data_IF_904766285435
#
_entry.id   IF_904766285435
#
_cell.length_a   1.000
_cell.length_b   1.000
_cell.length_c   1.000
_cell.angle_alpha   90.00
_cell.angle_beta   90.00
_cell.angle_gamma   90.00
#
_symmetry.space_group_name_H-M   'P 1'
#
loop_
_entity.id
_entity.type
_entity.pdbx_description
1 polymer ?
#
# COMPACT_ATOMS: atom_id res chain seq x y z
N UNK A 1 -17.57 25.41 -13.29
CA UNK A 1 -18.00 24.57 -12.08
C UNK A 1 -18.46 23.34 -12.79
N UNK A 2 -17.81 22.08 -12.43
CA UNK A 2 -17.42 21.50 -10.76
C UNK A 2 -16.27 21.44 -10.85
N UNK A 3 -15.73 21.74 -9.97
CA UNK A 3 -14.83 21.47 -9.08
C UNK A 3 -15.50 20.26 -8.00
N UNK A 4 -15.21 19.45 -8.87
CA UNK A 4 -15.54 18.05 -8.05
C UNK A 4 -14.58 17.10 -7.97
N UNK A 5 -13.20 17.07 -8.57
CA UNK A 5 -11.88 16.42 -8.96
C UNK A 5 -10.87 16.53 -7.60
N UNK A 6 -10.96 17.84 -7.11
CA UNK A 6 -9.83 17.95 -6.34
C UNK A 6 -9.67 16.99 -4.78
N UNK A 7 -10.61 15.22 -4.90
CA UNK A 7 -9.96 15.00 -3.52
C UNK A 7 -10.52 13.57 -4.03
N UNK A 8 -9.21 13.22 -4.77
CA UNK A 8 -9.04 11.58 -4.69
C UNK A 8 -8.68 10.99 -3.67
N UNK A 9 -9.70 10.76 -2.38
CA UNK A 9 -8.30 10.22 -1.27
C UNK A 9 -8.29 8.90 -1.87
N UNK A 10 -7.41 7.28 -1.90
CA UNK A 10 -7.61 6.86 -2.18
C UNK A 10 -7.30 6.02 -0.42
N UNK A 11 -8.71 5.20 -0.15
CA UNK A 11 -8.73 4.10 0.96
C UNK A 11 -8.72 2.72 0.91
N UNK A 12 -7.47 1.96 1.19
CA UNK A 12 -7.27 0.84 1.47
C UNK A 12 -8.11 0.19 2.49
N UNK A 13 -8.69 -1.18 1.91
CA UNK A 13 -9.29 -2.34 2.61
C UNK A 13 -8.10 -2.38 4.23
N UNK A 14 -8.37 -2.46 4.87
CA UNK A 14 -7.79 -2.45 6.62
C UNK A 14 -6.88 -3.85 6.25
N UNK A 15 -7.37 -4.94 5.59
CA UNK A 15 -6.73 -6.33 5.92
C UNK A 15 -5.47 -6.01 4.68
N UNK A 16 -5.92 -5.11 3.46
CA UNK A 16 -4.48 -4.66 2.42
C UNK A 16 -3.78 -3.82 3.09
N UNK A 17 -3.92 -2.92 4.05
CA UNK A 17 -3.24 -1.77 4.90
C UNK A 17 -2.38 -2.52 5.50
N UNK A 18 -3.18 -3.10 6.49
CA UNK A 18 -2.02 -4.19 7.35
C UNK A 18 -1.31 -5.06 6.79
N UNK A 19 -1.72 -5.83 5.26
CA UNK A 19 -0.69 -6.37 4.89
C UNK A 19 0.54 -6.02 4.29
N UNK A 20 0.25 -4.70 3.06
CA UNK A 20 1.23 -4.33 3.31
C UNK A 20 2.51 -3.84 3.99
N UNK A 21 2.03 -3.45 5.20
CA UNK A 21 2.60 -2.96 6.44
C UNK A 21 3.16 -4.53 7.00
N UNK A 22 2.60 -5.50 7.10
CA UNK A 22 3.14 -6.70 6.98
C UNK A 22 4.69 -7.28 6.64
N UNK A 23 4.24 -7.41 5.41
CA UNK A 23 5.01 -7.11 3.61
C UNK A 23 6.75 -6.66 4.38
N UNK A 24 6.36 -5.31 4.98
CA UNK A 24 7.53 -4.36 5.53
C UNK A 24 7.87 -3.55 4.21
N UNK A 25 6.66 -3.27 2.68
CA UNK A 25 6.65 -2.53 1.72
C UNK A 25 6.65 -1.03 2.01
N UNK A 26 5.76 -0.34 3.73
CA UNK A 26 6.39 1.04 3.86
C UNK A 26 7.72 1.04 4.31
N UNK A 27 8.16 -0.09 4.95
CA UNK A 27 9.77 0.02 5.47
C UNK A 27 10.95 -0.20 4.25
N UNK A 28 10.47 -0.78 3.03
CA UNK A 28 11.24 -0.63 1.87
C UNK A 28 11.44 0.85 1.91
N UNK A 29 9.77 1.05 1.16
CA UNK A 29 9.80 3.04 0.63
C UNK A 29 10.24 3.75 1.56
N UNK A 30 10.29 3.72 3.06
CA UNK A 30 11.06 4.19 3.85
C UNK A 30 12.44 4.21 3.73
N UNK A 31 12.84 3.64 3.99
CA UNK A 31 14.35 3.65 3.43
C UNK A 31 15.07 3.70 2.14
N UNK A 32 14.31 3.56 0.98
CA UNK A 32 14.87 4.23 0.36
C UNK A 32 14.63 5.76 -0.40
N UNK A 33 13.64 6.32 0.55
CA UNK A 33 12.81 7.13 0.72
C UNK A 33 13.95 8.77 1.75
N UNK A 34 14.05 7.66 3.00
CA UNK A 34 15.06 8.97 4.09
C UNK A 34 13.32 9.15 4.74
N UNK A 35 12.05 8.74 4.82
CA UNK A 35 10.86 9.54 5.15
C UNK A 35 10.47 7.83 6.20
N UNK A 36 10.00 8.13 7.08
CA UNK A 36 9.63 7.44 7.54
C UNK A 36 8.00 7.04 7.84
N UNK A 37 7.42 6.37 6.79
CA UNK A 37 6.14 5.99 6.55
C UNK A 37 6.00 4.98 8.05
N UNK A 38 5.37 5.57 8.83
CA UNK A 38 4.53 4.86 10.11
C UNK A 38 3.08 4.15 9.91
N UNK A 39 3.12 3.16 10.61
CA UNK A 39 1.18 2.59 10.42
C UNK A 39 0.90 3.92 11.36
N UNK A 40 -0.38 3.92 11.13
CA UNK A 40 -1.40 5.01 11.45
C UNK A 40 -0.86 6.58 11.34
N UNK A 41 0.58 6.92 11.11
CA UNK A 41 0.64 8.18 11.04
C UNK A 41 0.39 8.88 9.61
N UNK A 42 0.37 9.91 9.24
CA UNK A 42 0.31 10.88 7.53
C UNK A 42 1.37 11.10 7.97
N UNK A 43 2.05 10.85 6.64
CA UNK A 43 3.22 11.11 5.88
C UNK A 43 3.11 11.48 4.10
N UNK A 44 3.74 12.38 3.79
CA UNK A 44 3.79 12.99 2.40
C UNK A 44 4.50 12.30 2.08
N UNK A 45 4.56 11.55 0.49
CA UNK A 45 5.24 10.98 -0.56
C UNK A 45 5.52 11.66 -1.32
N UNK A 46 7.11 12.56 -1.44
CA UNK A 46 7.16 13.52 -2.50
C UNK A 46 6.92 13.15 -4.15
N UNK A 47 6.32 13.92 -4.93
CA UNK A 47 6.55 13.47 -6.39
C UNK A 47 7.81 12.58 -6.99
N UNK A 48 9.04 13.36 -6.58
CA UNK A 48 9.73 12.91 -7.30
C UNK A 48 10.19 10.91 -6.77
N UNK A 49 9.68 10.38 -5.94
CA UNK A 49 9.86 9.12 -5.15
C UNK A 49 8.52 8.33 -5.64
N UNK A 50 7.48 8.85 -6.09
CA UNK A 50 6.23 8.21 -6.71
C UNK A 50 6.45 7.05 -7.62
N UNK A 51 7.41 7.57 -8.85
CA UNK A 51 8.05 6.02 -9.60
C UNK A 51 8.74 4.89 -9.47
N UNK A 52 9.37 5.18 -7.76
CA UNK A 52 10.04 4.16 -7.29
C UNK A 52 9.18 3.31 -6.38
N UNK A 53 7.87 3.75 -5.83
CA UNK A 53 6.93 3.65 -5.25
C UNK A 53 5.88 2.42 -6.16
N UNK A 54 5.84 2.82 -7.53
CA UNK A 54 5.45 2.43 -8.14
C UNK A 54 5.66 1.22 -8.51
N UNK A 55 7.06 1.17 -8.88
CA UNK A 55 8.43 -0.19 -9.33
C UNK A 55 8.08 -1.31 -7.92
N UNK A 56 7.80 -1.12 -6.77
CA UNK A 56 7.73 -1.32 -5.82
C UNK A 56 6.65 -2.26 -6.25
N UNK A 57 5.47 -1.29 -6.07
CA UNK A 57 4.06 -1.81 -6.17
C UNK A 57 4.25 -3.00 -7.22
N UNK A 58 4.78 -2.70 -8.33
CA UNK A 58 5.04 -3.74 -9.80
C UNK A 58 5.48 -4.97 -9.24
N UNK A 59 6.60 -4.93 -8.73
CA UNK A 59 7.10 -6.72 -8.20
C UNK A 59 6.28 -7.22 -7.60
N UNK A 60 5.11 -6.67 -6.31
CA UNK A 60 4.44 -7.00 -5.57
C UNK A 60 2.98 -7.79 -6.78
N UNK A 61 2.89 -7.04 -7.70
CA UNK A 61 1.42 -7.50 -8.37
C UNK A 61 2.49 -8.51 -9.39
N UNK A 62 3.84 -8.96 -9.93
CA UNK A 62 4.29 -9.91 -10.45
C UNK A 62 4.59 -10.86 -9.61
N UNK A 63 4.58 -10.84 -8.45
CA UNK A 63 4.98 -11.89 -6.92
C UNK A 63 3.06 -12.77 -6.85
N UNK A 64 2.67 -12.03 -7.00
CA UNK A 64 1.26 -12.22 -6.87
C UNK A 64 0.93 -13.16 -8.51
N UNK A 65 1.17 -13.13 -9.09
CA UNK A 65 0.60 -13.02 -10.28
C UNK A 65 1.54 -14.71 -10.88
N UNK A 66 2.50 -14.51 -10.12
CA UNK A 66 3.49 -15.64 -10.49
C UNK A 66 3.34 -16.72 -9.35
N UNK A 67 3.04 -16.58 -7.99
CA UNK A 67 2.38 -17.40 -7.17
C UNK A 67 1.37 -17.74 -6.68
N UNK A 68 -0.11 -17.83 -7.52
CA UNK A 68 -1.37 -17.42 -7.75
C UNK A 68 -1.92 -18.71 -6.12
N UNK A 69 -1.79 -17.66 -5.19
CA UNK A 69 -2.41 -18.57 -3.73
C UNK A 69 -3.83 -18.42 -4.04
N UNK A 70 -4.95 -18.96 -3.68
CA UNK A 70 -6.00 -18.46 -2.83
C UNK A 70 -6.40 -17.22 -1.78
N UNK A 71 -5.61 -17.99 -0.81
CA UNK A 71 -5.44 -16.80 0.15
C UNK A 71 -4.51 -16.94 0.81
N UNK A 72 -3.64 -15.55 1.40
CA UNK A 72 -2.59 -15.44 2.29
C UNK A 72 -2.99 -15.36 3.39
N UNK A 73 -2.49 -15.78 4.70
CA UNK A 73 -2.45 -16.28 5.96
C UNK A 73 -1.27 -15.14 6.97
N UNK A 74 -1.33 -14.64 7.26
CA UNK A 74 -0.84 -13.66 7.95
C UNK A 74 -0.88 -13.40 9.25
N UNK A 75 0.52 -12.63 10.44
CA UNK A 75 0.25 -12.15 11.57
C UNK A 75 0.21 -10.87 11.49
N UNK A 76 -1.07 -10.14 12.13
CA UNK A 76 -1.15 -9.06 12.62
C UNK A 76 -1.26 -8.37 13.65
N UNK A 77 -1.10 -9.40 14.21
CA UNK A 77 -0.80 -8.97 16.10
C UNK A 77 -0.52 -10.08 16.97
N UNK A 78 -0.68 -9.77 18.52
CA UNK A 78 -0.70 -10.99 19.39
C UNK A 78 -2.05 -10.48 20.60
N UNK A 79 -2.63 -11.67 20.95
CA UNK A 79 -3.30 -11.42 21.91
C UNK A 79 -3.04 -11.39 23.48
N UNK A 80 -4.07 -11.20 24.58
CA UNK A 80 -3.10 -11.21 25.72
C UNK A 80 -2.55 -12.17 26.04
N UNK A 81 -2.89 -12.88 25.31
CA UNK A 81 -1.52 -14.38 26.35
C UNK A 81 -0.46 -14.65 25.49
N UNK A 82 -0.45 -13.73 24.74
CA UNK A 82 1.20 -13.66 23.61
C UNK A 82 0.72 -14.58 22.78
N UNK A 83 -0.86 -14.85 22.24
CA UNK A 83 -0.68 -15.88 21.11
C UNK A 83 -1.12 -15.36 19.69
N UNK A 84 -0.24 -15.04 18.67
CA UNK A 84 -0.26 -15.00 17.33
C UNK A 84 -1.97 -14.84 16.55
N UNK A 85 -2.71 -13.47 16.72
CA UNK A 85 -3.54 -13.16 15.54
C UNK A 85 -3.30 -13.30 14.25
N UNK A 86 -4.29 -13.72 13.55
CA UNK A 86 -3.75 -14.48 12.02
C UNK A 86 -4.86 -13.99 11.04
N UNK A 87 -4.66 -12.89 10.31
CA UNK A 87 -5.43 -12.56 9.32
C UNK A 87 -5.86 -13.26 7.76
N UNK A 88 -6.18 -14.11 7.02
CA UNK A 88 -6.35 -14.47 6.11
C UNK A 88 -7.40 -13.31 5.41
N UNK A 89 -6.82 -13.25 3.56
CA UNK A 89 -7.07 -12.80 2.78
C UNK A 89 -6.80 -12.90 1.70
N UNK A 90 -7.78 -12.77 0.89
CA UNK A 90 -8.06 -13.46 -1.04
C UNK A 90 -6.68 -12.58 -1.88
N UNK A 91 -5.92 -13.39 -2.39
CA UNK A 91 -4.81 -12.79 -3.14
C UNK A 91 -5.31 -11.96 -4.59
N UNK A 92 -6.95 -12.24 -4.97
CA UNK A 92 -7.43 -11.59 -5.54
C UNK A 92 -7.72 -9.99 -5.59
N UNK A 93 -7.99 -9.64 -4.20
CA UNK A 93 -8.04 -8.96 -2.91
C UNK A 93 -7.13 -8.31 -3.11
N UNK A 94 -5.84 -8.60 -3.00
CA UNK A 94 -4.74 -8.11 -2.86
C UNK A 94 -3.67 -7.23 -4.18
N UNK A 95 -4.30 -8.18 -4.76
CA UNK A 95 -3.86 -7.56 -6.31
C UNK A 95 -4.53 -6.57 -6.67
N UNK A 96 -5.84 -6.72 -6.88
CA UNK A 96 -7.24 -5.34 -7.32
C UNK A 96 -6.85 -4.83 -6.32
N UNK A 97 -6.62 -4.04 -4.88
CA UNK A 97 -6.38 -3.08 -4.07
C UNK A 97 -4.73 -2.02 -4.97
N UNK A 98 -4.00 -3.31 -4.43
CA UNK A 98 -2.48 -2.97 -5.55
C UNK A 98 -2.78 -1.99 -7.20
N UNK A 99 -3.43 -2.98 -7.78
CA UNK A 99 -3.40 -2.53 -8.87
C UNK A 99 -4.13 -0.77 -8.74
N UNK A 100 -4.98 -0.27 -7.65
CA UNK A 100 -5.66 0.86 -7.82
C UNK A 100 -4.89 1.80 -7.36
N UNK A 101 -4.22 1.46 -5.84
CA UNK A 101 -2.72 1.77 -5.28
C UNK A 101 -1.76 2.74 -6.39
N UNK A 102 -1.30 1.86 -7.31
CA UNK A 102 -0.49 2.01 -8.93
C UNK A 102 -1.17 3.28 -9.59
N UNK A 103 -2.70 2.89 -9.55
CA UNK A 103 -3.07 3.57 -11.10
C UNK A 103 -3.25 5.37 -10.02
N UNK A 104 -3.31 5.20 -8.44
CA UNK A 104 -3.49 6.41 -7.82
C UNK A 104 -2.48 7.28 -8.18
N UNK A 105 -0.85 6.10 -7.97
CA UNK A 105 0.38 6.96 -7.77
C UNK A 105 0.63 7.60 -9.31
N UNK A 106 -0.01 7.00 -10.52
CA UNK A 106 0.21 6.82 -12.03
C UNK A 106 -0.54 8.46 -12.07
N UNK A 107 -1.59 8.98 -12.00
CA UNK A 107 -2.62 9.91 -11.88
C UNK A 107 -1.62 10.90 -11.04
N UNK A 108 -1.24 11.23 -10.12
CA UNK A 108 -0.52 11.98 -9.09
C UNK A 108 0.66 12.23 -10.00
N UNK A 109 1.43 11.41 -10.68
CA UNK A 109 2.76 11.28 -11.38
C UNK A 109 2.06 12.28 -12.15
N UNK A 110 1.29 12.17 -13.05
CA UNK A 110 0.52 13.02 -13.98
C UNK A 110 0.27 14.42 -13.52
N UNK A 111 0.13 14.89 -13.00
CA UNK A 111 -0.65 15.90 -12.39
C UNK A 111 0.59 16.39 -11.26
N UNK A 112 1.51 16.21 -11.50
CA UNK A 112 2.85 16.44 -10.95
C UNK A 112 2.18 16.64 -9.66
N UNK A 113 1.50 16.22 -8.38
CA UNK A 113 1.07 16.40 -7.28
C UNK A 113 2.04 15.19 -6.27
N UNK A 114 2.11 15.99 -4.83
CA UNK A 114 2.75 15.39 -3.89
C UNK A 114 1.49 14.55 -3.77
N UNK A 115 1.80 13.65 -2.34
CA UNK A 115 0.01 12.79 -2.17
C UNK A 115 1.28 12.65 -0.64
N UNK A 116 -0.58 12.59 0.12
CA UNK A 116 -0.78 12.66 1.25
C UNK A 116 -1.02 10.87 1.55
N UNK A 117 -0.45 10.42 2.56
CA UNK A 117 -0.18 8.85 2.87
C UNK A 117 -1.07 8.62 4.45
N UNK A 118 -1.93 8.35 4.32
CA UNK A 118 -2.41 7.52 5.93
C UNK A 118 -2.19 6.27 5.69
N UNK A 119 -1.43 5.49 6.88
CA UNK A 119 -1.00 3.82 6.57
C UNK A 119 -1.95 2.90 7.33
#
# INVERSE_FOLDING_TARGET
MPEADLNRELVLSAEVSEWLFYTGFWGYVSQACGIQFLQYEEEVLPRGLISMVIDALSKIKEELSANPVQEIRFLCGWNERKEGIFCEINSAIIFREVVRLEEYFLVALNISADIYCQL
#
